data_IF_011281885962
#
_entry.id   IF_011281885962
#
_cell.length_a   1.000
_cell.length_b   1.000
_cell.length_c   1.000
_cell.angle_alpha   90.00
_cell.angle_beta   90.00
_cell.angle_gamma   90.00
#
_symmetry.space_group_name_H-M   'P 1'
#
loop_
_entity.id
_entity.type
_entity.pdbx_description
1 polymer ?
#
# COMPACT_ATOMS: atom_id res chain seq x y z
N UNK A 1 -22.10 -18.52 -19.23
CA UNK A 1 -22.73 -17.22 -19.28
C UNK A 1 -21.56 -16.39 -17.69
N UNK A 2 -20.35 -16.36 -18.27
CA UNK A 2 -19.52 -15.68 -17.24
C UNK A 2 -20.00 -13.90 -16.84
N UNK A 3 -20.87 -13.24 -16.11
CA UNK A 3 -20.78 -11.99 -16.59
C UNK A 3 -19.69 -11.45 -15.79
N UNK A 4 -18.98 -12.00 -15.82
CA UNK A 4 -17.39 -11.20 -15.19
C UNK A 4 -16.79 -11.89 -14.28
N UNK A 5 -15.49 -11.49 -13.76
CA UNK A 5 -14.35 -12.09 -12.68
C UNK A 5 -14.00 -11.10 -12.13
N UNK A 6 -14.20 -10.81 -10.46
CA UNK A 6 -13.64 -9.86 -9.66
C UNK A 6 -12.78 -10.60 -8.77
N UNK A 7 -11.92 -10.10 -9.12
CA UNK A 7 -10.60 -9.97 -7.85
C UNK A 7 -10.05 -9.33 -6.88
N UNK A 8 -10.69 -9.18 -6.25
CA UNK A 8 -10.04 -8.60 -4.94
C UNK A 8 -8.95 -8.77 -3.83
N UNK A 9 -8.39 -8.38 -3.62
CA UNK A 9 -7.11 -8.57 -2.03
C UNK A 9 -8.03 -8.22 -1.30
N UNK A 10 -8.48 -9.62 -0.30
CA UNK A 10 -9.33 -9.85 0.86
C UNK A 10 -8.63 -9.97 2.33
N UNK A 11 -7.50 -10.06 1.94
CA UNK A 11 -6.47 -10.31 3.49
C UNK A 11 -6.58 -9.34 4.54
N UNK A 12 -7.47 -8.32 4.47
CA UNK A 12 -7.46 -7.77 5.84
C UNK A 12 -8.85 -8.35 6.48
N UNK A 13 -9.59 -8.47 5.33
CA UNK A 13 -10.98 -9.28 5.81
C UNK A 13 -10.70 -10.63 6.74
N UNK A 14 -9.32 -11.23 6.18
CA UNK A 14 -9.50 -12.44 6.74
C UNK A 14 -8.72 -12.49 8.27
N UNK A 15 -8.23 -10.83 8.55
CA UNK A 15 -8.07 -10.78 9.74
C UNK A 15 -9.56 -10.38 10.93
N UNK A 16 -9.97 -9.85 10.22
CA UNK A 16 -11.47 -8.83 10.83
C UNK A 16 -12.39 -10.05 11.93
N UNK A 17 -12.40 -10.26 13.00
CA UNK A 17 -12.97 -10.46 14.22
C UNK A 17 -13.68 -9.45 14.76
N UNK A 18 -14.77 -10.00 15.81
CA UNK A 18 -15.95 -9.10 16.58
C UNK A 18 -14.78 -8.43 17.60
N UNK A 19 -13.49 -9.19 18.08
CA UNK A 19 -13.17 -8.09 18.80
C UNK A 19 -12.61 -6.93 17.99
N UNK A 20 -11.72 -6.76 16.70
CA UNK A 20 -11.33 -5.91 16.16
C UNK A 20 -12.42 -4.68 15.47
N UNK A 21 -13.73 -5.27 15.66
CA UNK A 21 -15.04 -4.43 15.12
C UNK A 21 -15.33 -3.18 15.99
N UNK A 22 -15.05 -3.68 17.26
CA UNK A 22 -15.38 -2.62 18.81
C UNK A 22 -14.55 -1.94 19.12
N UNK A 23 -12.84 -2.13 18.64
CA UNK A 23 -12.19 -1.36 18.63
C UNK A 23 -11.91 0.09 18.08
N UNK A 24 -11.68 1.25 18.28
CA UNK A 24 -11.51 2.34 17.72
C UNK A 24 -10.87 2.73 16.54
N UNK A 25 -9.59 2.01 16.77
CA UNK A 25 -8.37 1.73 15.33
C UNK A 25 -7.99 -0.12 15.43
N UNK A 26 -7.65 -0.21 14.26
CA UNK A 26 -6.75 -1.16 14.40
C UNK A 26 -6.23 -1.25 13.02
N UNK A 27 -4.52 -1.43 12.99
CA UNK A 27 -3.57 -1.68 12.06
C UNK A 27 -3.45 -3.18 12.07
N UNK A 28 -3.93 -3.47 10.29
CA UNK A 28 -3.46 -4.91 10.05
C UNK A 28 -1.88 -5.38 9.63
N UNK A 29 -1.45 -6.51 9.63
CA UNK A 29 -0.54 -6.90 9.33
C UNK A 29 -0.47 -6.54 8.12
N UNK A 30 0.86 -6.30 7.77
CA UNK A 30 1.36 -5.85 6.65
C UNK A 30 2.40 -6.84 5.56
N UNK A 31 2.14 -7.57 4.90
CA UNK A 31 2.26 -8.59 4.10
C UNK A 31 4.05 -8.02 3.52
N UNK A 32 5.09 -9.15 3.75
CA UNK A 32 6.18 -8.55 2.97
C UNK A 32 6.08 -8.81 1.71
N UNK A 33 6.72 -7.39 0.62
CA UNK A 33 6.87 -7.82 -0.53
C UNK A 33 8.32 -7.09 -1.03
N UNK A 34 8.44 -8.01 -2.40
CA UNK A 34 9.55 -7.23 -3.22
C UNK A 34 9.47 -6.34 -3.94
N UNK A 35 10.39 -5.64 -3.97
CA UNK A 35 10.22 -4.25 -4.73
C UNK A 35 10.21 -4.74 -6.44
N UNK A 36 9.60 -4.97 -7.16
CA UNK A 36 9.26 -5.13 -8.86
C UNK A 36 9.68 -3.74 -9.62
N UNK A 37 10.92 -4.24 -9.83
CA UNK A 37 11.15 -2.97 -11.30
C UNK A 37 10.38 -3.27 -12.44
N UNK A 38 9.32 -2.70 -12.88
CA UNK A 38 8.59 -3.22 -14.29
C UNK A 38 9.30 -2.56 -15.46
N UNK A 39 9.69 -3.66 -16.30
CA UNK A 39 10.58 -3.16 -17.62
C UNK A 39 9.21 -3.24 -18.60
N UNK A 40 8.64 -3.23 -19.01
CA UNK A 40 7.66 -2.86 -20.16
C UNK A 40 8.47 -3.13 -21.22
N UNK A 41 8.34 -5.04 -21.82
CA UNK A 41 9.05 -5.15 -22.73
C UNK A 41 7.58 -5.22 -23.77
N UNK A 42 8.07 -4.68 -24.50
CA UNK A 42 7.70 -4.29 -26.13
C UNK A 42 6.48 -3.67 -26.03
N UNK A 43 5.89 -3.51 -27.12
CA UNK A 43 4.53 -2.74 -27.97
C UNK A 43 3.71 -3.84 -28.83
N UNK A 44 2.76 -4.20 -27.07
CA UNK A 44 1.93 -5.18 -27.29
C UNK A 44 0.46 -4.40 -27.86
N UNK A 45 0.40 -3.41 -29.27
CA UNK A 45 -0.61 -2.82 -29.58
C UNK A 45 -1.39 -4.30 -30.52
N UNK A 46 -1.45 -5.70 -30.34
CA UNK A 46 -1.92 -6.51 -30.76
C UNK A 46 -2.86 -7.28 -29.92
N UNK A 47 -3.86 -6.09 -29.57
CA UNK A 47 -4.77 -6.56 -28.61
C UNK A 47 -6.32 -6.17 -29.67
N UNK A 48 -6.87 -7.44 -29.99
CA UNK A 48 -8.18 -7.49 -30.30
C UNK A 48 -9.58 -6.43 -29.75
N UNK A 49 -9.78 -6.27 -30.70
CA UNK A 49 -11.62 -5.06 -29.88
C UNK A 49 -12.35 -5.41 -28.61
N UNK A 50 -11.88 -6.83 -28.24
CA UNK A 50 -12.27 -7.64 -26.81
C UNK A 50 -11.41 -7.64 -25.41
N UNK A 51 -10.65 -6.85 -25.44
CA UNK A 51 -9.37 -6.59 -24.79
C UNK A 51 -9.51 -6.75 -23.53
N UNK A 52 -9.55 -7.26 -22.63
CA UNK A 52 -9.24 -6.92 -21.35
C UNK A 52 -8.31 -6.66 -20.48
N UNK A 53 -8.08 -5.67 -20.20
CA UNK A 53 -7.05 -5.31 -19.13
C UNK A 53 -7.55 -5.19 -17.62
N UNK A 54 -6.47 -5.72 -17.02
CA UNK A 54 -6.47 -6.07 -15.78
C UNK A 54 -5.53 -5.80 -14.75
N UNK A 55 -5.55 -4.75 -14.14
CA UNK A 55 -4.52 -4.18 -13.35
C UNK A 55 -3.41 -5.09 -12.57
N UNK A 56 -2.28 -5.05 -12.86
CA UNK A 56 -1.44 -5.91 -11.54
C UNK A 56 -1.27 -5.34 -10.67
N UNK A 57 -0.83 -6.49 -10.01
CA UNK A 57 -0.72 -6.16 -7.99
C UNK A 57 0.12 -5.17 -8.11
N UNK A 58 -0.46 -3.93 -7.15
CA UNK A 58 0.20 -2.55 -6.79
C UNK A 58 1.80 -3.48 -5.91
N UNK A 59 2.50 -2.55 -6.62
CA UNK A 59 4.04 -2.04 -6.25
C UNK A 59 4.59 -1.60 -5.26
N UNK A 60 4.45 -2.17 -4.02
CA UNK A 60 4.16 -1.87 -2.66
C UNK A 60 4.08 -2.23 -1.63
N UNK A 61 4.38 -1.53 -0.53
CA UNK A 61 3.58 -2.44 0.32
C UNK A 61 2.31 -1.71 1.19
N UNK A 62 1.49 -2.90 1.16
CA UNK A 62 -0.27 -2.19 1.22
C UNK A 62 -0.58 -2.05 2.99
N UNK A 63 -0.45 -0.84 3.53
CA UNK A 63 -1.43 -0.54 4.53
C UNK A 63 -2.63 -0.22 4.79
N UNK A 64 -2.99 -1.53 5.53
CA UNK A 64 -4.51 -1.25 5.86
C UNK A 64 -4.60 -1.04 7.37
N UNK A 65 -5.62 -0.16 7.74
CA UNK A 65 -6.30 0.14 8.98
C UNK A 65 -7.78 0.25 8.96
N UNK A 66 -8.20 -0.12 10.38
CA UNK A 66 -9.87 -0.29 10.77
C UNK A 66 -10.04 0.98 11.00
N UNK A 67 -11.07 2.31 11.33
CA UNK A 67 -12.05 2.85 11.77
C UNK A 67 -12.99 2.79 12.20
N UNK A 68 -13.36 2.04 13.76
CA UNK A 68 -14.98 2.30 13.68
C UNK A 68 -15.34 3.72 13.72
N UNK A 69 -15.02 4.17 13.56
CA UNK A 69 -16.14 5.89 13.25
C UNK A 69 -14.98 6.67 12.38
N UNK A 70 -15.61 7.50 11.28
CA UNK A 70 -14.74 8.71 10.50
C UNK A 70 -14.03 9.55 11.41
N UNK A 71 -12.65 10.30 11.19
CA UNK A 71 -12.11 10.93 12.02
C UNK A 71 -12.22 12.05 11.42
N UNK A 72 -11.83 13.09 11.85
CA UNK A 72 -11.33 14.37 11.25
C UNK A 72 -9.40 14.41 11.29
N UNK A 73 -9.40 15.08 10.04
CA UNK A 73 -7.77 15.60 9.87
C UNK A 73 -6.89 14.41 8.97
N UNK A 74 -7.42 13.30 8.76
CA UNK A 74 -6.90 12.51 7.63
C UNK A 74 -5.94 11.36 8.83
N UNK A 75 -5.31 10.55 8.33
CA UNK A 75 -4.22 9.20 8.72
C UNK A 75 -2.62 9.91 8.52
N UNK A 76 -1.99 9.66 9.40
CA UNK A 76 -0.46 10.12 9.14
C UNK A 76 -0.02 8.61 8.92
N UNK A 77 1.11 8.52 8.07
CA UNK A 77 1.71 7.49 8.10
C UNK A 77 2.81 7.77 7.85
N UNK A 78 4.07 7.07 9.37
CA UNK A 78 5.51 7.62 9.23
C UNK A 78 6.14 6.20 9.18
N UNK A 79 7.17 6.39 7.92
CA UNK A 79 7.96 4.82 7.83
C UNK A 79 9.33 5.55 8.13
N UNK A 80 9.99 4.88 9.14
CA UNK A 80 11.09 4.65 9.85
C UNK A 80 12.21 3.46 9.31
N UNK A 81 13.24 3.39 9.17
CA UNK A 81 14.43 2.12 9.43
C UNK A 81 14.22 1.85 10.79
N UNK A 82 15.14 0.58 10.94
CA UNK A 82 15.32 0.14 12.31
C UNK A 82 16.29 1.02 13.34
N UNK A 83 16.63 2.15 12.48
CA UNK A 83 17.69 2.83 13.55
C UNK A 83 16.82 3.96 13.81
N UNK A 84 15.86 3.94 13.58
CA UNK A 84 14.82 5.02 14.26
C UNK A 84 14.78 6.11 12.98
N UNK A 85 15.42 6.60 12.02
CA UNK A 85 15.80 7.53 10.81
C UNK A 85 14.04 7.69 10.34
N UNK A 86 13.39 8.81 10.36
CA UNK A 86 12.18 8.61 8.77
C UNK A 86 12.78 8.46 7.76
N UNK A 87 12.55 7.76 6.82
CA UNK A 87 12.79 7.40 5.61
C UNK A 87 11.50 7.93 4.62
N UNK A 88 10.37 8.18 5.34
CA UNK A 88 9.62 8.23 4.16
C UNK A 88 7.57 8.83 5.33
N UNK A 89 7.40 9.61 4.45
CA UNK A 89 5.96 9.86 5.03
C UNK A 89 4.45 9.21 3.89
N UNK A 90 3.28 9.48 4.21
CA UNK A 90 2.29 9.19 3.54
C UNK A 90 1.06 9.82 4.36
N UNK A 91 0.12 10.07 3.56
CA UNK A 91 -0.73 10.86 3.83
C UNK A 91 -2.19 9.19 3.34
N UNK A 92 -3.32 9.03 4.29
CA UNK A 92 -3.78 8.19 4.33
C UNK A 92 -5.72 8.75 4.74
N UNK A 93 -6.78 8.44 4.69
CA UNK A 93 -7.64 8.65 4.37
C UNK A 93 -8.22 8.29 6.18
N UNK A 94 -9.47 8.62 6.76
CA UNK A 94 -9.75 8.61 7.83
C UNK A 94 -11.23 8.35 8.20
N UNK A 95 -11.73 7.59 7.04
CA UNK A 95 -13.00 7.15 7.17
C UNK A 95 -13.24 5.74 7.94
N UNK A 96 -14.74 6.03 7.87
CA UNK A 96 -15.04 4.41 8.99
C UNK A 96 -15.38 3.25 8.31
N UNK A 97 -14.59 2.25 9.15
CA UNK A 97 -14.11 1.10 8.03
C UNK A 97 -12.89 0.88 7.63
N UNK A 98 -12.39 -0.47 6.64
CA UNK A 98 -11.17 -0.32 6.28
C UNK A 98 -10.65 1.08 5.28
N UNK A 99 -9.58 1.38 5.41
CA UNK A 99 -8.94 2.41 5.12
C UNK A 99 -7.33 1.85 4.47
N UNK A 100 -6.85 2.08 3.04
CA UNK A 100 -6.16 1.34 2.27
C UNK A 100 -4.90 2.82 2.19
N UNK A 101 -3.56 2.23 2.02
CA UNK A 101 -2.38 3.15 1.86
C UNK A 101 -1.44 2.47 0.88
N UNK A 102 -0.78 2.53 0.04
CA UNK A 102 0.00 2.13 -1.07
C UNK A 102 1.55 2.65 -0.34
N UNK A 103 2.53 2.00 0.07
CA UNK A 103 3.60 2.92 -0.13
C UNK A 103 4.45 1.81 -1.05
N UNK A 104 5.24 2.69 -1.97
CA UNK A 104 6.11 2.84 -3.11
C UNK A 104 7.77 1.94 -2.88
N UNK A 105 8.29 1.88 -1.64
CA UNK A 105 8.95 1.53 -0.86
C UNK A 105 10.26 2.54 -1.39
N UNK A 106 9.52 3.74 -2.00
CA UNK A 106 10.48 4.87 -1.97
C UNK A 106 10.71 5.94 -0.66
N UNK A 107 11.97 6.89 -0.42
CA UNK A 107 11.89 7.73 0.31
C UNK A 107 11.35 8.91 0.19
N UNK A 108 10.99 9.87 1.21
CA UNK A 108 10.26 11.03 1.34
C UNK A 108 8.82 10.83 0.96
N UNK A 109 8.20 12.45 1.07
CA UNK A 109 7.04 12.25 0.97
C UNK A 109 6.18 12.13 -0.12
N UNK A 110 4.48 11.35 0.20
CA UNK A 110 3.77 11.39 -1.26
C UNK A 110 3.47 12.35 -1.72
N UNK A 111 3.86 12.64 -3.25
CA UNK A 111 3.92 13.29 -4.19
C UNK A 111 2.60 13.11 -5.28
N UNK A 112 1.54 12.54 -4.26
CA UNK A 112 0.31 12.37 -5.09
C UNK A 112 0.08 11.97 -6.76
N UNK A 113 0.82 10.87 -6.75
CA UNK A 113 0.50 10.46 -7.83
C UNK A 113 0.10 8.63 -7.87
N UNK A 114 -1.23 8.55 -8.49
CA UNK A 114 -1.91 7.64 -8.97
C UNK A 114 -1.22 6.59 -9.75
N UNK A 115 -1.00 5.44 -9.41
CA UNK A 115 0.33 4.72 -9.88
C UNK A 115 -0.39 4.57 -11.39
N UNK A 116 -0.90 5.39 -11.96
CA UNK A 116 -2.05 5.06 -13.54
C UNK A 116 -1.39 5.94 -14.59
N UNK A 117 -0.13 6.10 -14.63
CA UNK A 117 0.50 7.05 -15.67
C UNK A 117 1.66 6.03 -16.27
N UNK A 118 1.14 5.72 -17.00
CA UNK A 118 1.81 4.91 -18.42
C UNK A 118 2.68 5.92 -18.74
N UNK A 119 3.94 4.72 -18.64
CA UNK A 119 5.18 5.16 -20.16
C UNK A 119 5.98 6.48 -19.69
N UNK A 120 5.77 7.11 -18.68
CA UNK A 120 6.77 8.19 -18.27
C UNK A 120 7.37 7.15 -16.92
N UNK A 121 8.77 7.53 -17.27
CA UNK A 121 10.16 6.52 -16.57
C UNK A 121 9.79 8.24 -15.08
N UNK A 122 9.85 6.68 -14.07
CA UNK A 122 9.48 7.20 -12.76
C UNK A 122 10.74 7.90 -12.38
N UNK A 123 10.78 9.64 -12.24
CA UNK A 123 12.10 10.24 -12.16
C UNK A 123 12.03 10.81 -10.82
N UNK A 124 12.53 9.83 -9.78
CA UNK A 124 12.11 9.65 -8.62
C UNK A 124 13.12 9.30 -7.96
N UNK A 125 13.83 9.22 -6.31
CA UNK A 125 14.98 8.56 -5.92
C UNK A 125 14.43 7.15 -5.80
N UNK A 126 16.02 6.64 -6.11
CA UNK A 126 15.77 4.89 -5.77
C UNK A 126 15.04 4.34 -4.63
N UNK A 127 14.28 3.15 -4.91
CA UNK A 127 13.95 2.19 -4.08
C UNK A 127 14.60 2.38 -2.62
N UNK A 128 14.37 1.87 -1.78
CA UNK A 128 14.69 1.74 -0.43
C UNK A 128 15.33 0.27 -0.36
N UNK A 129 16.09 -0.05 0.24
CA UNK A 129 17.01 -1.26 -0.01
C UNK A 129 15.93 -2.13 1.16
N UNK A 130 16.14 -3.49 0.71
CA UNK A 130 15.79 -4.16 1.39
C UNK A 130 15.66 -4.23 3.10
N UNK A 131 14.57 -5.18 3.53
CA UNK A 131 15.17 -5.29 5.08
C UNK A 131 13.58 -4.59 5.78
N UNK A 132 13.77 -4.52 7.01
CA UNK A 132 12.52 -4.39 7.81
C UNK A 132 12.38 -2.51 8.23
N UNK A 133 11.01 -1.85 7.64
CA UNK A 133 10.90 -0.84 8.28
C UNK A 133 9.82 -0.84 9.42
N UNK A 134 10.00 0.07 10.30
CA UNK A 134 8.74 0.16 11.35
C UNK A 134 7.38 1.79 10.74
N UNK A 135 6.42 0.63 10.43
CA UNK A 135 5.26 1.49 9.69
C UNK A 135 4.39 2.00 11.28
N UNK A 136 4.76 3.08 11.11
CA UNK A 136 3.52 4.00 11.98
C UNK A 136 2.27 4.62 11.81
N UNK A 137 1.11 4.28 11.95
CA UNK A 137 -0.08 4.98 11.80
C UNK A 137 -0.45 5.72 12.88
N UNK A 138 -1.06 6.77 12.54
CA UNK A 138 -1.68 7.88 13.63
C UNK A 138 -2.85 8.50 12.90
N UNK A 139 -3.99 8.43 13.85
CA UNK A 139 -5.25 8.97 13.27
C UNK A 139 -6.07 9.34 15.09
N UNK A 140 -6.30 11.10 14.53
CA UNK A 140 -6.57 11.61 15.90
C UNK A 140 -5.63 11.31 17.09
N UNK A 141 -6.41 10.59 18.10
CA UNK A 141 -5.76 10.12 19.30
C UNK A 141 -4.75 9.44 19.06
N UNK A 142 -4.99 8.51 18.26
CA UNK A 142 -5.18 6.46 18.25
C UNK A 142 -3.24 6.16 17.47
N UNK A 143 -3.17 5.29 17.68
CA UNK A 143 -1.55 5.33 16.61
C UNK A 143 -1.13 3.53 17.09
N UNK A 144 -0.70 3.07 16.03
CA UNK A 144 -0.34 1.48 15.99
C UNK A 144 1.31 1.81 15.36
N UNK A 145 2.07 0.84 15.32
CA UNK A 145 2.54 0.43 14.74
C UNK A 145 3.17 -0.87 14.32
N UNK A 146 3.69 -1.08 13.07
CA UNK A 146 3.72 -2.71 12.70
C UNK A 146 5.07 -2.48 12.11
N UNK A 147 5.39 -3.68 11.43
CA UNK A 147 6.90 -3.96 10.95
C UNK A 147 6.18 -3.99 9.17
N UNK A 148 6.81 -3.56 8.72
CA UNK A 148 6.91 -3.81 6.87
C UNK A 148 8.35 -4.12 6.49
N UNK A 149 8.27 -5.39 6.04
CA UNK A 149 9.55 -6.16 5.04
C UNK A 149 9.75 -5.93 3.62
N UNK A 150 10.91 -4.95 3.09
CA UNK A 150 10.99 -5.06 1.82
C UNK A 150 11.34 -6.33 1.52
N UNK A 151 11.31 -7.11 0.79
CA UNK A 151 12.24 -8.50 0.41
C UNK A 151 13.01 -8.33 -0.66
N UNK A 152 14.33 -8.77 -0.89
CA UNK A 152 15.06 -8.93 -2.06
C UNK A 152 14.45 -9.45 -3.20
N UNK A 153 14.47 -8.48 -4.45
CA UNK A 153 14.31 -8.99 -5.37
C UNK A 153 14.65 -10.79 -6.03
N UNK A 154 13.93 -11.30 -6.74
CA UNK A 154 14.47 -12.86 -6.71
C UNK A 154 15.02 -12.76 -7.86
N UNK A 155 14.69 -11.43 -9.23
CA UNK A 155 15.53 -11.47 -10.31
C UNK A 155 15.80 -10.07 -10.59
#
# INVERSE_FOLDING_TARGET
>A
YGRGVFIGDITPLQEVSAEILVEPFHLFGIEPRPYYGFRALGNFHLYGHKYLEVPNEPDGLVINYYLREAQKGGATITIKDISGVEVASRTGTSEAGINRVLWNMRPGEDSGGDGHSGFRRREGPPPLAPGDYRITVEVADERATMIGTIRERIW
#
